data_IF_216511083752
#
_entry.id   IF_216511083752
#
_cell.length_a   1.000
_cell.length_b   1.000
_cell.length_c   1.000
_cell.angle_alpha   90.00
_cell.angle_beta   90.00
_cell.angle_gamma   90.00
#
_symmetry.space_group_name_H-M   'P 1'
#
loop_
_entity.id
_entity.type
_entity.pdbx_description
1 polymer ?
#
# COMPACT_ATOMS: atom_id res chain seq x y z
N UNK A 1 -21.77 -6.50 -11.70
CA UNK A 1 -20.61 -5.33 -12.03
C UNK A 1 -19.76 -6.16 -12.99
N UNK A 2 -19.39 -5.53 -14.06
CA UNK A 2 -18.73 -5.67 -14.69
C UNK A 2 -17.18 -5.41 -14.57
N UNK A 3 -16.23 -6.04 -13.96
CA UNK A 3 -14.83 -5.54 -13.98
C UNK A 3 -13.76 -5.87 -14.32
N UNK A 4 -13.24 -5.22 -15.02
CA UNK A 4 -12.06 -4.87 -15.43
C UNK A 4 -10.56 -5.38 -14.95
N UNK A 5 -9.63 -5.92 -15.01
CA UNK A 5 -8.33 -6.23 -14.07
C UNK A 5 -7.40 -5.73 -14.70
N UNK A 6 -6.79 -4.94 -15.11
CA UNK A 6 -5.27 -4.34 -15.81
C UNK A 6 -4.34 -4.78 -14.69
N UNK A 7 -2.82 -5.70 -15.28
CA UNK A 7 -1.96 -6.08 -14.59
C UNK A 7 -2.40 -7.88 -14.17
N UNK A 8 -3.90 -8.42 -14.31
CA UNK A 8 -4.24 -9.35 -13.65
C UNK A 8 -3.40 -10.57 -13.42
N UNK A 9 -2.61 -10.92 -14.24
CA UNK A 9 -1.65 -12.21 -14.82
C UNK A 9 -0.68 -11.58 -14.25
N UNK A 10 0.06 -10.95 -13.98
CA UNK A 10 1.12 -10.62 -13.07
C UNK A 10 1.21 -10.86 -11.22
N UNK A 11 2.43 -10.53 -10.66
CA UNK A 11 2.27 -10.97 -9.20
C UNK A 11 0.96 -10.49 -8.66
N UNK A 12 0.84 -9.79 -8.39
CA UNK A 12 -0.27 -8.91 -7.28
C UNK A 12 -1.33 -9.12 -8.08
N UNK A 13 -1.38 -9.14 -9.53
CA UNK A 13 -2.86 -9.57 -9.76
C UNK A 13 -3.65 -11.08 -9.71
N UNK A 14 -3.13 -11.49 -9.76
CA UNK A 14 -3.08 -13.05 -9.95
C UNK A 14 -4.20 -13.52 -7.99
N UNK A 15 -3.50 -13.25 -7.20
CA UNK A 15 -4.14 -12.77 -6.06
C UNK A 15 -5.19 -12.45 -6.19
N UNK A 16 -5.28 -11.43 -6.96
CA UNK A 16 -6.73 -10.12 -6.76
C UNK A 16 -7.61 -11.09 -7.84
N UNK A 17 -7.39 -11.34 -9.08
CA UNK A 17 -7.99 -11.92 -9.91
C UNK A 17 -9.09 -13.09 -9.54
N UNK A 18 -7.90 -14.07 -8.45
CA UNK A 18 -8.88 -15.52 -7.55
C UNK A 18 -9.29 -14.96 -6.71
N UNK A 19 -9.10 -13.74 -5.68
CA UNK A 19 -10.19 -13.45 -4.78
C UNK A 19 -11.28 -12.99 -5.20
N UNK A 20 -11.04 -12.21 -6.84
CA UNK A 20 -12.30 -11.54 -6.87
C UNK A 20 -13.31 -12.85 -7.49
N UNK A 21 -12.90 -13.62 -8.35
CA UNK A 21 -13.44 -14.43 -9.12
C UNK A 21 -14.90 -14.96 -8.51
N UNK A 22 -14.70 -15.49 -7.16
CA UNK A 22 -15.75 -16.26 -6.48
C UNK A 22 -16.83 -15.19 -5.84
N UNK A 23 -16.70 -13.81 -5.78
CA UNK A 23 -17.15 -12.87 -5.52
C UNK A 23 -19.04 -12.75 -6.17
N UNK A 24 -20.01 -12.39 -5.69
CA UNK A 24 -21.33 -12.43 -5.53
C UNK A 24 -21.32 -10.91 -6.26
N UNK A 25 -22.13 -10.78 -7.51
CA UNK A 25 -23.06 -9.29 -7.64
C UNK A 25 -21.60 -9.06 -8.99
N UNK A 26 -20.76 -9.83 -9.59
CA UNK A 26 -19.83 -9.76 -10.37
C UNK A 26 -20.80 -10.43 -11.59
N UNK A 27 -20.66 -9.78 -12.83
CA UNK A 27 -21.25 -10.38 -13.65
C UNK A 27 -20.56 -10.91 -15.24
N UNK A 28 -19.10 -10.07 -15.02
CA UNK A 28 -18.14 -10.81 -15.60
C UNK A 28 -17.05 -10.07 -15.66
N UNK A 29 -15.50 -10.83 -15.80
CA UNK A 29 -14.34 -10.16 -15.16
C UNK A 29 -13.68 -10.54 -16.89
N UNK A 30 -13.37 -8.95 -16.89
CA UNK A 30 -11.87 -8.92 -18.11
C UNK A 30 -10.40 -8.76 -17.51
N UNK A 31 -9.92 -9.68 -17.70
CA UNK A 31 -8.52 -10.00 -17.42
C UNK A 31 -7.65 -9.71 -18.31
N UNK A 32 -6.76 -8.21 -18.26
CA UNK A 32 -5.93 -7.48 -19.14
C UNK A 32 -4.29 -7.69 -18.79
N UNK A 33 -3.45 -7.97 -20.24
CA UNK A 33 -2.23 -7.56 -19.45
C UNK A 33 -1.61 -7.99 -20.82
N UNK A 34 -0.05 -7.15 -20.99
CA UNK A 34 0.43 -6.67 -22.18
C UNK A 34 0.71 -8.15 -22.88
N UNK A 35 1.42 -9.36 -22.35
CA UNK A 35 1.22 -10.58 -22.93
C UNK A 35 0.51 -11.40 -22.46
N UNK A 36 -0.40 -10.94 -24.13
CA UNK A 36 -2.09 -11.85 -24.17
C UNK A 36 -1.89 -13.32 -24.47
N UNK A 37 -0.68 -14.24 -24.39
CA UNK A 37 -0.56 -15.78 -24.24
C UNK A 37 -0.74 -16.07 -22.79
N UNK A 38 -0.17 -15.19 -21.72
CA UNK A 38 0.05 -15.34 -20.40
C UNK A 38 -1.46 -15.08 -20.03
N UNK A 39 -2.29 -14.00 -19.97
CA UNK A 39 -3.51 -13.68 -19.41
C UNK A 39 -4.62 -14.52 -19.73
N UNK A 40 -4.26 -14.93 -21.92
CA UNK A 40 -5.66 -15.82 -21.93
C UNK A 40 -5.54 -17.11 -20.78
N UNK A 41 -4.28 -17.64 -20.99
CA UNK A 41 -3.72 -18.83 -20.33
C UNK A 41 -4.18 -19.18 -18.91
N UNK A 42 -3.69 -18.11 -18.03
CA UNK A 42 -4.53 -17.57 -16.91
C UNK A 42 -5.82 -16.96 -16.76
N UNK A 43 -7.02 -16.36 -17.33
CA UNK A 43 -8.31 -17.01 -17.88
C UNK A 43 -8.69 -18.23 -17.85
N UNK A 44 -8.12 -18.56 -18.68
CA UNK A 44 -9.01 -20.77 -19.03
C UNK A 44 -8.32 -21.14 -17.60
N UNK A 45 -7.70 -20.83 -16.84
CA UNK A 45 -7.87 -21.67 -15.59
C UNK A 45 -8.37 -21.67 -14.52
N UNK A 46 -9.46 -20.66 -14.57
CA UNK A 46 -10.60 -20.57 -14.03
C UNK A 46 -11.89 -21.39 -14.20
N UNK A 47 -11.96 -21.98 -15.36
CA UNK A 47 -13.07 -22.60 -16.09
C UNK A 47 -14.09 -22.14 -15.90
N UNK A 48 -14.53 -20.82 -15.64
CA UNK A 48 -15.33 -20.10 -16.26
C UNK A 48 -15.58 -19.10 -17.39
N UNK A 49 -17.07 -19.37 -17.92
CA UNK A 49 -17.25 -18.71 -18.92
C UNK A 49 -17.57 -16.96 -18.12
N UNK A 50 -17.41 -16.68 -17.03
CA UNK A 50 -17.47 -15.45 -16.93
C UNK A 50 -16.58 -14.64 -16.97
N UNK A 51 -15.23 -15.21 -17.07
CA UNK A 51 -13.54 -14.76 -16.98
C UNK A 51 -12.99 -14.95 -18.59
N UNK A 52 -12.12 -13.72 -18.86
CA UNK A 52 -12.03 -13.82 -20.26
C UNK A 52 -10.91 -12.89 -19.89
N UNK A 53 -9.66 -13.36 -20.73
CA UNK A 53 -7.93 -12.84 -20.86
C UNK A 53 -8.28 -12.47 -22.12
N UNK A 54 -7.39 -10.85 -21.98
CA UNK A 54 -7.08 -9.86 -23.20
C UNK A 54 -6.12 -8.93 -23.44
N UNK A 55 -5.27 -9.60 -24.56
CA UNK A 55 -3.93 -8.47 -24.42
C UNK A 55 -4.01 -7.25 -24.77
N UNK A 56 -3.49 -6.37 -23.71
CA UNK A 56 -3.68 -4.94 -23.45
C UNK A 56 -2.66 -4.15 -23.26
N UNK A 57 -2.34 -3.28 -23.68
CA UNK A 57 -1.51 -2.56 -23.90
C UNK A 57 -2.25 -1.26 -23.12
N UNK A 58 -2.28 -0.39 -21.97
CA UNK A 58 -2.57 0.53 -21.37
C UNK A 58 -1.95 1.76 -21.90
N UNK A 59 -1.51 1.70 -22.41
CA UNK A 59 -0.34 3.53 -23.12
C UNK A 59 -1.53 3.42 -24.91
N UNK A 60 -1.79 2.10 -24.99
CA UNK A 60 -2.99 2.67 -26.76
C UNK A 60 -4.51 3.05 -26.02
N UNK A 61 -4.58 4.45 -25.86
CA UNK A 61 -5.66 5.61 -24.80
C UNK A 61 -7.01 4.47 -26.16
N UNK A 62 -7.01 4.58 -27.28
CA UNK A 62 -8.11 4.39 -28.16
C UNK A 62 -8.75 2.97 -27.09
N UNK A 63 -7.50 2.01 -27.18
CA UNK A 63 -8.53 0.50 -26.99
C UNK A 63 -8.35 0.20 -25.70
N UNK A 64 -7.62 1.17 -24.69
CA UNK A 64 -8.50 1.58 -23.03
C UNK A 64 -9.44 1.81 -23.36
N UNK A 65 -9.74 3.20 -23.70
CA UNK A 65 -11.29 3.90 -23.37
C UNK A 65 -11.94 2.88 -23.92
N UNK A 66 -11.88 2.51 -25.02
CA UNK A 66 -13.36 1.30 -25.80
C UNK A 66 -13.36 0.14 -24.65
N UNK A 67 -12.31 -0.26 -23.97
CA UNK A 67 -12.62 -1.51 -23.08
C UNK A 67 -13.42 -1.09 -22.08
N UNK A 68 -12.42 0.08 -21.09
CA UNK A 68 -12.95 1.02 -19.94
C UNK A 68 -14.61 1.40 -20.43
N UNK A 69 -15.33 1.60 -21.38
CA UNK A 69 -16.62 2.23 -21.41
C UNK A 69 -17.80 0.81 -21.61
N UNK A 70 -16.86 -0.18 -21.47
CA UNK A 70 -18.00 -1.94 -21.23
C UNK A 70 -17.44 -2.27 -20.01
N UNK A 71 -17.03 -1.43 -18.94
CA UNK A 71 -16.87 -1.78 -17.59
C UNK A 71 -17.30 -1.01 -16.66
N UNK A 72 -17.99 -1.80 -15.72
CA UNK A 72 -18.61 -0.52 -14.06
C UNK A 72 -17.09 0.07 -13.24
N UNK A 73 -16.14 -0.68 -13.49
CA UNK A 73 -14.77 -0.79 -12.45
C UNK A 73 -13.81 -1.62 -12.45
N UNK A 74 -12.63 -0.66 -12.96
CA UNK A 74 -11.34 -0.91 -13.09
C UNK A 74 -10.36 -1.45 -11.89
N UNK A 75 -9.62 -2.41 -11.79
CA UNK A 75 -9.02 -2.73 -10.73
C UNK A 75 -7.46 -2.32 -11.39
N UNK A 76 -6.38 -1.49 -11.23
CA UNK A 76 -5.52 -1.22 -11.83
C UNK A 76 -4.28 -1.65 -10.92
N UNK A 77 -3.61 -2.33 -11.49
CA UNK A 77 -2.80 -3.25 -10.93
C UNK A 77 -1.36 -3.39 -11.48
N UNK A 78 -1.11 -2.34 -13.11
CA UNK A 78 -0.43 -1.92 -14.01
C UNK A 78 1.20 -1.21 -13.50
N UNK A 79 2.00 -2.00 -13.12
CA UNK A 79 3.00 -1.27 -12.89
C UNK A 79 4.42 -0.62 -13.95
N UNK A 80 5.01 0.22 -13.59
CA UNK A 80 5.49 0.81 -12.68
C UNK A 80 4.23 1.64 -12.35
N UNK A 81 3.82 2.85 -11.34
CA UNK A 81 3.11 3.57 -11.23
C UNK A 81 3.15 4.43 -11.70
N UNK A 82 4.18 5.05 -11.45
CA UNK A 82 4.48 6.46 -12.09
C UNK A 82 4.40 7.02 -13.18
N UNK A 83 4.20 5.72 -13.79
CA UNK A 83 4.19 6.04 -15.14
C UNK A 83 2.30 5.86 -16.00
N UNK A 84 1.60 4.36 -15.31
CA UNK A 84 0.36 4.08 -15.37
C UNK A 84 -0.62 4.25 -14.77
N UNK A 85 -0.45 4.99 -13.51
CA UNK A 85 -1.94 5.20 -12.21
C UNK A 85 -2.20 6.18 -12.84
N UNK A 86 -1.72 7.66 -13.46
CA UNK A 86 -2.71 8.66 -13.80
C UNK A 86 -3.27 8.73 -14.77
N UNK A 87 -2.69 8.05 -16.02
CA UNK A 87 -3.32 7.91 -17.58
C UNK A 87 -4.20 6.84 -17.33
N UNK A 88 -4.67 5.86 -16.86
CA UNK A 88 -5.22 4.77 -16.39
C UNK A 88 -6.89 5.21 -15.62
N UNK A 89 -6.70 5.90 -14.28
CA UNK A 89 -7.86 6.64 -13.97
C UNK A 89 -7.98 7.60 -14.88
N UNK A 90 -7.61 8.81 -15.63
CA UNK A 90 -7.87 9.38 -16.41
C UNK A 90 -8.97 8.96 -17.62
N UNK A 91 -8.87 8.07 -18.24
CA UNK A 91 -9.30 7.41 -18.97
C UNK A 91 -10.55 6.62 -18.07
N UNK A 92 -10.18 6.00 -17.09
CA UNK A 92 -11.47 5.04 -16.69
C UNK A 92 -12.88 6.23 -16.16
N UNK A 93 -12.31 7.76 -15.42
CA UNK A 93 -13.13 8.64 -15.41
C UNK A 93 -13.75 9.09 -16.18
N UNK A 94 -13.17 9.15 -17.78
CA UNK A 94 -13.99 9.89 -18.82
C UNK A 94 -14.94 9.00 -19.24
N UNK A 95 -14.82 7.76 -19.09
CA UNK A 95 -15.38 6.43 -20.08
C UNK A 95 -16.47 6.10 -18.37
N UNK A 96 -16.84 6.81 -17.07
CA UNK A 96 -17.72 6.31 -16.32
C UNK A 96 -17.22 5.06 -15.81
N UNK A 97 -16.14 5.51 -15.55
CA UNK A 97 -15.81 3.72 -14.44
C UNK A 97 -14.86 4.03 -13.53
N UNK A 98 -15.62 3.14 -11.99
CA UNK A 98 -15.08 3.41 -11.30
C UNK A 98 -13.45 2.52 -10.99
N UNK A 99 -12.75 3.50 -10.26
CA UNK A 99 -11.10 2.79 -10.55
C UNK A 99 -10.72 2.62 -8.99
N UNK A 100 -10.20 1.59 -8.73
CA UNK A 100 -9.27 1.05 -7.31
C UNK A 100 -8.06 -0.02 -8.13
N UNK A 101 -7.28 1.49 -7.07
CA UNK A 101 -5.66 0.94 -7.69
C UNK A 101 -4.73 0.50 -6.15
N UNK A 102 -3.54 0.01 -6.59
CA UNK A 102 -2.48 -0.26 -5.72
C UNK A 102 -1.31 0.47 -5.45
N UNK A 103 -1.37 2.03 -6.06
CA UNK A 103 -0.33 2.49 -6.12
C UNK A 103 0.46 2.73 -5.05
N UNK A 104 1.58 3.12 -4.86
CA UNK A 104 2.54 2.91 -4.19
C UNK A 104 3.71 4.43 -3.84
N UNK A 105 3.43 4.77 -5.12
CA UNK A 105 4.52 6.01 -5.36
C UNK A 105 3.47 7.40 -5.17
N UNK A 106 4.12 8.00 -4.24
CA UNK A 106 3.62 9.25 -4.11
C UNK A 106 3.43 10.55 -5.36
N UNK A 107 4.14 10.74 -5.85
CA UNK A 107 4.29 11.13 -7.25
C UNK A 107 2.86 11.51 -8.47
N UNK A 108 2.47 10.04 -8.51
CA UNK A 108 1.09 10.06 -9.10
C UNK A 108 0.03 10.10 -8.22
N UNK A 109 0.17 9.72 -7.14
CA UNK A 109 -0.77 9.92 -5.81
C UNK A 109 -0.86 11.37 -6.12
N UNK A 110 -0.14 11.89 -5.55
CA UNK A 110 -0.55 13.62 -5.45
C UNK A 110 -1.04 14.00 -7.27
N UNK A 111 -0.09 13.39 -8.33
CA UNK A 111 -1.04 14.32 -9.37
C UNK A 111 -2.94 13.50 -9.91
N UNK A 112 -3.00 11.98 -8.82
CA UNK A 112 -4.45 11.48 -9.25
C UNK A 112 -5.79 12.61 -8.59
N UNK A 113 -5.12 12.92 -7.04
CA UNK A 113 -5.93 13.98 -7.06
C UNK A 113 -6.22 15.26 -7.44
N UNK A 114 -5.80 15.63 -8.92
CA UNK A 114 -5.88 16.79 -9.54
C UNK A 114 -7.68 16.42 -10.29
N UNK A 115 -7.84 15.16 -10.09
CA UNK A 115 -8.66 14.65 -11.06
C UNK A 115 -10.21 14.01 -10.13
N UNK A 116 -10.09 14.70 -8.96
CA UNK A 116 -10.92 14.57 -8.00
C UNK A 116 -12.29 14.91 -8.43
N UNK A 117 -12.52 16.46 -8.51
CA UNK A 117 -13.17 17.11 -9.45
C UNK A 117 -14.01 16.51 -10.20
N UNK A 118 -13.44 16.10 -11.45
CA UNK A 118 -13.98 14.76 -12.79
C UNK A 118 -14.16 13.30 -12.04
N UNK A 119 -14.06 13.45 -11.25
CA UNK A 119 -14.48 12.20 -10.41
C UNK A 119 -16.57 12.55 -9.81
N UNK A 120 -16.08 13.55 -9.10
CA UNK A 120 -17.65 14.15 -8.29
C UNK A 120 -18.19 14.83 -9.19
N UNK A 121 -17.68 15.26 -10.39
CA UNK A 121 -18.88 14.99 -11.34
C UNK A 121 -19.51 14.20 -12.20
N UNK A 122 -18.57 12.97 -12.66
CA UNK A 122 -18.90 12.04 -13.01
C UNK A 122 -19.79 10.99 -12.26
N UNK A 123 -19.61 11.23 -11.01
CA UNK A 123 -20.25 10.51 -9.49
C UNK A 123 -19.58 9.14 -9.48
N UNK A 124 -18.11 9.58 -9.76
CA UNK A 124 -17.29 7.79 -9.50
C UNK A 124 -16.61 8.29 -8.40
N UNK A 125 -16.34 6.71 -7.97
CA UNK A 125 -15.41 6.59 -6.47
C UNK A 125 -13.82 6.39 -7.38
N UNK A 126 -13.06 6.73 -7.15
CA UNK A 126 -11.30 6.37 -7.42
C UNK A 126 -10.74 5.91 -6.13
N UNK A 127 -10.62 4.92 -5.62
CA UNK A 127 -9.33 4.51 -4.45
C UNK A 127 -8.26 4.71 -4.64
N UNK A 128 -7.53 4.99 -3.99
CA UNK A 128 -5.85 4.90 -4.97
C UNK A 128 -5.21 4.43 -3.53
N UNK A 129 -4.42 3.01 -3.67
CA UNK A 129 -3.40 2.97 -2.87
C UNK A 129 -4.19 1.74 -2.01
N UNK A 130 -4.88 0.92 -2.78
CA UNK A 130 -5.47 0.10 -1.84
C UNK A 130 -5.10 -1.49 -1.44
N UNK A 131 -3.58 -1.34 -1.13
CA UNK A 131 -2.73 -2.71 -1.05
C UNK A 131 -1.82 -2.99 0.51
N UNK A 132 -0.84 -2.90 0.85
CA UNK A 132 -0.57 -3.47 1.86
C UNK A 132 0.02 -1.85 2.95
N UNK A 133 0.78 -1.21 2.04
CA UNK A 133 1.26 0.19 2.10
C UNK A 133 1.83 0.69 0.95
N UNK A 134 0.71 1.53 0.53
CA UNK A 134 -0.48 2.02 1.01
C UNK A 134 -1.91 0.67 1.25
N UNK A 135 -2.72 1.10 2.17
CA UNK A 135 -4.02 0.37 2.42
C UNK A 135 -4.25 -0.15 3.26
N UNK A 136 -4.08 -1.58 3.61
CA UNK A 136 -3.58 -1.98 5.15
C UNK A 136 -3.21 -0.76 6.26
N UNK A 137 -2.16 -0.49 6.15
CA UNK A 137 -1.04 0.80 7.26
C UNK A 137 -2.37 1.80 6.82
N UNK A 138 -3.47 2.45 6.12
CA UNK A 138 -3.80 3.40 6.69
C UNK A 138 -5.24 2.69 7.08
N UNK A 139 -5.66 1.81 7.24
CA UNK A 139 -7.01 1.67 8.08
C UNK A 139 -5.52 1.26 9.69
N UNK A 140 -5.23 0.57 9.92
CA UNK A 140 -4.27 0.62 10.91
C UNK A 140 -4.14 1.97 11.65
N UNK A 141 -3.32 2.67 10.86
CA UNK A 141 -3.42 4.35 11.43
C UNK A 141 -4.87 5.04 11.66
N UNK A 142 -6.19 4.65 10.32
CA UNK A 142 -6.86 5.51 11.02
C UNK A 142 -7.88 4.66 12.18
N UNK A 143 -7.53 3.69 12.95
CA UNK A 143 -8.04 2.86 13.69
C UNK A 143 -7.55 3.43 15.25
N UNK A 144 -6.03 3.89 14.80
CA UNK A 144 -5.17 4.71 16.15
C UNK A 144 -5.56 6.18 16.04
N UNK A 145 -5.37 6.77 15.15
CA UNK A 145 -6.65 7.93 15.01
C UNK A 145 -7.45 7.84 15.91
N UNK A 146 -8.92 6.67 15.35
CA UNK A 146 -9.96 6.92 16.31
C UNK A 146 -10.01 7.15 17.58
N UNK A 147 -8.61 6.33 18.61
CA UNK A 147 -8.57 6.26 19.86
C UNK A 147 -8.37 8.03 20.04
N UNK A 148 -7.72 8.61 20.06
CA UNK A 148 -7.60 10.19 20.12
C UNK A 148 -9.03 11.23 19.70
N UNK A 149 -8.87 12.14 20.68
CA UNK A 149 -9.78 13.36 20.54
C UNK A 149 -9.23 14.36 19.40
N UNK A 150 -7.58 14.68 19.67
CA UNK A 150 -7.31 15.92 18.36
C UNK A 150 -5.64 14.68 18.05
N UNK A 151 -5.47 14.86 17.25
CA UNK A 151 -4.39 14.12 16.47
C UNK A 151 -3.39 15.20 15.57
N UNK A 152 -2.27 14.75 16.24
CA UNK A 152 -1.03 15.51 15.71
C UNK A 152 -0.41 15.08 14.72
N UNK A 153 0.33 13.86 15.08
CA UNK A 153 1.16 13.03 14.22
C UNK A 153 0.21 11.85 13.70
N UNK A 154 1.18 11.24 12.45
CA UNK A 154 0.56 9.95 12.46
C UNK A 154 1.57 9.25 11.13
N UNK A 155 2.24 7.95 11.66
CA UNK A 155 2.78 7.46 10.73
C UNK A 155 2.58 6.05 10.68
N UNK A 156 3.01 5.35 9.25
CA UNK A 156 2.59 4.22 8.91
C UNK A 156 3.81 3.52 8.65
N UNK A 157 4.08 2.18 8.95
CA UNK A 157 5.00 1.74 9.15
C UNK A 157 5.26 0.20 8.60
N UNK A 158 6.41 -0.16 7.77
CA UNK A 158 6.21 -1.73 7.36
C UNK A 158 7.82 -2.28 7.59
N UNK A 159 7.96 -3.73 7.61
CA UNK A 159 9.05 -4.18 7.72
C UNK A 159 9.14 -4.91 6.31
N UNK A 160 10.98 -4.61 5.89
CA UNK A 160 10.95 -5.13 5.00
C UNK A 160 11.24 -6.27 4.42
N UNK A 161 11.86 -7.23 5.63
CA UNK A 161 12.16 -8.91 5.82
C UNK A 161 10.63 -9.46 5.61
N UNK A 162 9.64 -9.12 5.73
CA UNK A 162 8.01 -9.80 5.85
C UNK A 162 7.80 -9.35 4.43
N UNK A 163 8.27 -8.86 3.41
CA UNK A 163 8.05 -8.76 2.15
C UNK A 163 9.11 -9.82 0.92
N UNK A 164 8.06 -11.00 1.63
CA UNK A 164 8.60 -12.23 0.24
C UNK A 164 7.84 -12.64 -0.75
N UNK A 165 9.21 -12.58 -1.91
CA UNK A 165 8.94 -12.09 -3.33
C UNK A 165 7.99 -13.18 -3.38
N UNK A 166 7.50 -13.34 -4.69
CA UNK A 166 6.38 -14.66 -5.08
C UNK A 166 7.27 -15.31 -6.26
N UNK A 167 7.11 -16.93 -5.80
CA UNK A 167 8.26 -17.73 -6.07
C UNK A 167 7.69 -17.79 -7.80
N UNK A 168 6.40 -17.14 -8.38
CA UNK A 168 6.23 -17.13 -9.51
C UNK A 168 7.08 -16.35 -10.95
N UNK A 169 7.70 -15.33 -10.03
CA UNK A 169 8.04 -13.99 -10.50
C UNK A 169 9.14 -14.29 -11.43
N UNK A 170 9.64 -16.07 -11.60
CA UNK A 170 11.25 -16.05 -12.09
C UNK A 170 11.39 -15.92 -14.05
N UNK A 171 10.61 -15.64 -14.46
CA UNK A 171 10.33 -15.45 -15.84
C UNK A 171 10.44 -14.14 -16.53
N UNK A 172 10.74 -13.09 -15.74
CA UNK A 172 11.05 -11.39 -16.10
C UNK A 172 12.72 -10.86 -15.92
N UNK A 173 12.79 -10.92 -17.05
CA UNK A 173 14.59 -10.38 -16.94
C UNK A 173 14.95 -9.84 -15.68
N UNK A 174 14.27 -8.81 -14.98
CA UNK A 174 14.37 -8.06 -13.58
C UNK A 174 12.91 -8.26 -13.05
N UNK A 175 12.75 -8.49 -11.37
CA UNK A 175 11.75 -8.48 -10.58
C UNK A 175 11.04 -6.63 -10.82
N UNK A 176 9.94 -6.77 -11.18
CA UNK A 176 9.37 -5.14 -11.29
C UNK A 176 9.56 -4.60 -9.85
N UNK A 177 9.28 -5.28 -8.50
CA UNK A 177 8.89 -4.92 -7.39
C UNK A 177 10.28 -4.69 -7.15
N UNK A 178 11.25 -5.50 -7.23
CA UNK A 178 12.31 -4.66 -6.96
C UNK A 178 13.14 -3.47 -7.69
N UNK A 179 13.01 -3.72 -8.60
CA UNK A 179 13.23 -2.28 -9.84
C UNK A 179 12.56 -1.02 -9.30
N UNK A 180 11.00 -0.92 -8.58
CA UNK A 180 10.12 -0.14 -8.47
C UNK A 180 11.00 0.05 -6.64
N UNK A 181 11.46 -0.63 -6.24
CA UNK A 181 11.95 -0.45 -4.85
C UNK A 181 12.95 0.48 -4.81
N UNK A 182 14.22 0.28 -5.71
CA UNK A 182 15.26 0.69 -5.77
C UNK A 182 15.11 2.14 -6.11
N UNK A 183 13.31 2.12 -6.97
CA UNK A 183 13.36 3.90 -7.74
C UNK A 183 12.95 5.00 -6.68
N UNK A 184 11.95 3.86 -5.79
CA UNK A 184 11.33 4.66 -4.57
C UNK A 184 12.83 5.09 -3.57
N UNK A 185 13.83 4.13 -3.47
CA UNK A 185 14.63 4.59 -2.32
C UNK A 185 15.88 5.81 -3.00
N UNK A 186 16.00 6.07 -4.57
CA UNK A 186 17.13 7.05 -4.99
C UNK A 186 15.84 8.25 -5.18
N UNK A 187 17.13 9.17 -5.33
CA UNK A 187 16.53 11.23 -5.16
C UNK A 187 15.53 11.47 -3.97
N UNK A 188 14.66 11.65 -3.70
CA UNK A 188 14.22 12.51 -2.65
C UNK A 188 12.40 12.06 -2.55
N UNK A 189 11.69 11.59 -1.65
CA UNK A 189 10.90 11.52 -1.23
C UNK A 189 9.50 12.51 -0.43
N UNK A 190 8.34 12.78 -0.82
CA UNK A 190 7.56 13.70 -0.23
C UNK A 190 7.23 13.36 1.14
N UNK A 191 7.70 14.24 2.33
CA UNK A 191 6.62 14.51 3.45
C UNK A 191 6.16 15.28 4.08
N UNK A 192 5.81 14.76 5.08
CA UNK A 192 4.87 16.23 6.04
C UNK A 192 5.27 16.76 7.46
N UNK A 193 5.76 17.40 7.56
CA UNK A 193 6.73 17.85 8.75
C UNK A 193 6.28 19.32 9.08
N UNK A 194 6.40 19.68 10.21
CA UNK A 194 5.57 20.85 10.93
C UNK A 194 4.80 21.75 9.82
N UNK A 195 3.71 21.10 9.58
CA UNK A 195 2.75 21.68 8.93
C UNK A 195 3.11 21.98 7.42
N UNK A 196 3.94 21.47 6.88
CA UNK A 196 4.68 21.47 5.41
C UNK A 196 5.39 20.36 4.50
N UNK A 197 4.81 20.30 3.46
CA UNK A 197 5.42 19.26 2.82
C UNK A 197 7.00 19.27 2.07
N UNK A 198 7.84 18.33 2.74
CA UNK A 198 8.96 18.54 2.42
C UNK A 198 9.79 17.39 1.77
N UNK A 199 10.93 17.83 0.60
CA UNK A 199 11.45 16.49 -0.23
C UNK A 199 12.89 16.47 0.88
N UNK A 200 12.31 14.91 1.22
CA UNK A 200 13.90 14.55 2.05
C UNK A 200 14.50 13.22 1.33
N UNK A 201 15.66 13.03 1.79
CA UNK A 201 16.17 11.69 1.06
C UNK A 201 15.38 10.51 1.76
N UNK A 202 15.34 9.73 0.80
CA UNK A 202 14.70 8.48 1.73
C UNK A 202 15.77 7.39 2.67
N UNK A 203 15.33 6.64 3.73
CA UNK A 203 16.31 6.07 4.08
C UNK A 203 16.90 7.19 4.92
N UNK A 204 16.62 8.13 5.30
CA UNK A 204 16.73 9.05 6.49
C UNK A 204 15.94 8.38 7.86
N UNK A 205 16.88 8.04 9.01
CA UNK A 205 16.61 7.57 10.26
C UNK A 205 15.64 8.78 10.96
N UNK A 206 14.47 7.93 11.87
CA UNK A 206 13.93 8.74 12.75
C UNK A 206 13.80 8.05 13.85
N UNK A 207 13.81 8.64 15.00
CA UNK A 207 13.22 7.60 16.35
C UNK A 207 11.73 7.65 16.18
N UNK A 208 11.19 6.31 16.80
CA UNK A 208 9.47 6.17 16.60
C UNK A 208 9.79 5.69 18.49
N UNK A 209 8.42 6.47 18.72
CA UNK A 209 8.71 5.75 20.12
C UNK A 209 7.09 5.13 19.91
N UNK A 210 7.49 3.63 19.89
CA UNK A 210 6.10 2.42 19.70
C UNK A 210 5.33 2.36 21.39
N UNK A 211 4.21 2.31 21.73
CA UNK A 211 3.53 2.28 22.68
C UNK A 211 4.13 1.19 23.06
N UNK A 212 4.67 0.83 24.86
CA UNK A 212 4.67 -0.44 25.36
C UNK A 212 5.78 -1.09 24.87
N UNK A 213 6.15 -1.50 23.60
CA UNK A 213 7.63 -1.41 23.24
C UNK A 213 9.04 -0.30 23.09
N UNK A 214 8.73 0.67 23.50
CA UNK A 214 9.61 1.42 23.75
C UNK A 214 9.81 2.40 22.20
N UNK A 215 11.43 2.96 22.41
CA UNK A 215 11.91 3.40 21.46
C UNK A 215 13.10 3.00 20.42
N UNK A 216 12.43 2.73 18.75
CA UNK A 216 13.19 2.34 18.16
C UNK A 216 13.70 3.12 16.58
N UNK A 217 14.51 3.02 15.40
CA UNK A 217 15.04 3.48 14.53
C UNK A 217 14.15 2.83 13.29
N UNK A 218 13.35 3.74 12.62
CA UNK A 218 13.04 3.34 11.32
C UNK A 218 13.75 3.82 10.35
N UNK A 219 13.41 3.70 8.73
CA UNK A 219 13.54 4.90 7.63
C UNK A 219 12.42 5.56 7.30
N UNK A 220 12.43 6.57 6.82
CA UNK A 220 12.51 7.01 5.89
C UNK A 220 12.14 6.72 4.90
N UNK A 221 10.40 6.16 4.16
CA UNK A 221 10.20 5.45 2.82
C UNK A 221 9.27 6.72 2.17
N UNK A 222 9.43 6.27 0.58
CA UNK A 222 8.55 7.05 -0.46
C UNK A 222 7.16 6.95 -0.56
N UNK A 223 6.54 6.32 0.15
CA UNK A 223 5.12 5.80 0.04
C UNK A 223 3.96 7.23 0.50
N UNK A 224 3.37 6.99 -0.34
CA UNK A 224 1.73 7.94 -0.34
C UNK A 224 1.36 8.38 0.68
N UNK A 225 0.73 7.39 2.32
CA UNK A 225 -0.04 8.17 3.51
C UNK A 225 1.42 8.72 3.85
N UNK A 226 2.22 9.48 3.72
CA UNK A 226 3.17 10.54 4.38
C UNK A 226 2.67 11.93 3.34
N UNK A 227 1.37 12.23 2.60
CA UNK A 227 1.25 13.08 1.56
C UNK A 227 -0.06 12.79 2.03
N UNK A 228 -1.02 11.63 1.84
CA UNK A 228 -2.54 11.46 1.55
C UNK A 228 -3.30 11.18 3.30
N UNK A 229 -2.58 11.32 4.31
CA UNK A 229 -2.87 11.61 5.95
C UNK A 229 -3.13 13.33 5.88
N UNK A 230 -1.88 13.99 5.43
CA UNK A 230 -2.51 15.68 5.96
C UNK A 230 -3.41 16.14 4.68
N UNK A 231 -3.40 15.61 3.35
CA UNK A 231 -4.23 15.48 2.47
C UNK A 231 -6.02 15.88 3.07
N UNK A 232 -5.97 14.92 3.67
CA UNK A 232 -7.76 14.49 3.61
C UNK A 232 -7.64 14.84 5.42
N UNK A 233 -6.79 14.93 6.15
CA UNK A 233 -6.90 15.94 8.13
C UNK A 233 -5.91 16.54 7.60
N UNK A 234 -6.05 18.42 7.57
CA UNK A 234 -5.55 18.94 7.42
C UNK A 234 -4.92 19.74 9.10
N UNK A 235 -5.76 19.19 9.85
CA UNK A 235 -5.04 19.31 11.23
C UNK A 235 -3.64 18.70 11.72
N UNK A 236 -3.58 17.20 11.36
CA UNK A 236 -2.34 17.02 11.27
C UNK A 236 -1.18 17.62 10.98
N UNK A 237 0.12 17.96 12.12
CA UNK A 237 1.15 18.42 11.74
C UNK A 237 2.44 17.88 11.51
N UNK A 238 2.68 16.21 11.31
CA UNK A 238 3.52 15.73 11.07
C UNK A 238 2.85 14.13 9.99
N UNK A 239 3.04 13.72 9.03
CA UNK A 239 3.01 12.47 8.90
C UNK A 239 4.02 11.66 8.10
N UNK A 240 4.85 10.49 8.32
CA UNK A 240 5.32 9.79 7.60
C UNK A 240 5.30 8.30 7.33
N UNK A 241 5.58 7.70 6.02
CA UNK A 241 5.83 6.57 5.98
C UNK A 241 7.26 6.30 6.01
N UNK A 242 7.56 4.71 6.92
CA UNK A 242 8.51 4.61 7.63
C UNK A 242 8.75 2.83 7.68
N UNK A 243 10.02 2.78 6.99
CA UNK A 243 10.12 1.49 6.80
C UNK A 243 11.07 1.14 7.79
N UNK A 244 11.20 -0.36 8.47
CA UNK A 244 12.28 -1.00 9.23
C UNK A 244 12.97 -2.64 8.70
N UNK A 245 13.63 -2.81 9.77
CA UNK A 245 13.78 -4.43 9.22
C UNK A 245 14.77 -4.66 8.65
N UNK A 246 15.62 -3.60 7.83
CA UNK A 246 16.76 -3.67 7.30
C UNK A 246 17.68 -3.74 8.22
N UNK A 247 18.90 -4.44 7.86
CA UNK A 247 20.32 -5.00 8.28
C UNK A 247 21.18 -3.79 7.99
N UNK A 248 22.25 -4.00 9.06
CA UNK A 248 23.15 -3.19 8.32
C UNK A 248 24.29 -3.33 7.49
N UNK A 249 23.96 -4.36 6.70
CA UNK A 249 24.92 -5.26 5.02
C UNK A 249 23.80 -4.64 4.23
N UNK A 250 22.59 -5.18 4.51
CA UNK A 250 21.34 -4.10 3.63
C UNK A 250 22.21 -2.77 3.64
N UNK A 251 21.80 -1.83 4.36
CA UNK A 251 21.90 0.05 4.26
C UNK A 251 23.14 -0.07 3.69
N UNK A 252 24.40 -0.72 4.48
CA UNK A 252 25.70 -0.16 3.61
C UNK A 252 25.63 -0.28 1.63
N UNK A 253 25.20 -1.62 1.58
CA UNK A 253 25.11 -1.80 -0.10
C UNK A 253 24.24 -0.93 -0.82
N UNK A 254 22.89 -1.00 0.07
CA UNK A 254 22.12 0.44 -0.70
C UNK A 254 22.72 1.59 -1.13
N UNK A 255 23.25 2.23 0.15
CA UNK A 255 23.45 3.05 0.22
C UNK A 255 24.91 3.60 -0.77
N UNK A 256 25.46 2.49 -0.96
CA UNK A 256 26.44 2.21 -2.12
C UNK A 256 26.03 2.36 -3.45
N UNK A 257 25.23 1.60 -3.93
CA UNK A 257 24.30 1.23 -4.98
C UNK A 257 23.48 2.79 -5.20
N UNK A 258 22.97 2.80 -4.75
CA UNK A 258 22.60 4.42 -5.14
C UNK A 258 23.51 5.86 -5.09
N UNK A 259 24.40 5.62 -4.44
CA UNK A 259 25.93 7.08 -4.72
C UNK A 259 25.74 6.57 -6.43
N UNK A 260 26.55 5.54 -6.72
CA UNK A 260 26.28 5.09 -8.36
C UNK A 260 25.02 5.27 -9.03
N UNK A 261 24.23 5.11 -9.04
CA UNK A 261 22.49 5.87 -9.82
C UNK A 261 22.73 6.66 -9.59
N UNK A 262 22.66 7.62 -8.60
CA UNK A 262 22.68 9.03 -8.50
C UNK A 262 24.18 9.79 -9.28
N UNK A 263 25.25 9.34 -9.37
CA UNK A 263 26.18 10.31 -10.21
C UNK A 263 26.02 9.36 -11.43
N UNK A 264 24.82 8.80 -12.29
CA UNK A 264 24.92 7.71 -13.61
C UNK A 264 25.84 6.89 -13.90
N UNK A 265 26.71 6.41 -12.84
CA UNK A 265 27.59 4.87 -13.24
C UNK A 265 27.04 3.53 -13.57
N UNK A 266 25.95 3.59 -12.73
CA UNK A 266 25.12 2.55 -12.70
C UNK A 266 23.69 2.52 -12.90
N UNK A 267 23.59 1.98 -14.14
CA UNK A 267 21.86 1.95 -14.22
C UNK A 267 20.96 1.42 -13.11
N UNK A 268 19.78 1.61 -12.80
CA UNK A 268 18.74 0.74 -11.99
C UNK A 268 18.44 -0.33 -12.04
N UNK A 269 18.30 -0.84 -13.17
CA UNK A 269 18.10 -2.26 -14.01
C UNK A 269 19.22 -3.30 -13.47
N UNK A 270 20.64 -2.87 -13.21
CA UNK A 270 21.72 -3.30 -12.99
C UNK A 270 21.78 -3.54 -11.30
N UNK A 271 21.54 -2.39 -10.89
CA UNK A 271 21.56 -2.30 -9.01
C UNK A 271 20.20 -3.40 -8.98
N UNK A 272 19.12 -3.71 -9.44
CA UNK A 272 18.17 -4.22 -9.14
C UNK A 272 18.40 -6.05 -8.99
N UNK A 273 19.08 -6.11 -10.32
CA UNK A 273 19.94 -7.57 -10.71
C UNK A 273 20.90 -7.99 -9.03
N UNK A 274 21.62 -6.86 -8.96
CA UNK A 274 22.63 -7.11 -7.87
C UNK A 274 21.51 -7.15 -6.46
N UNK A 275 21.20 -6.45 -6.25
CA UNK A 275 19.95 -6.87 -4.96
C UNK A 275 19.47 -8.37 -5.18
N UNK A 276 18.94 -8.39 -6.41
CA UNK A 276 17.91 -9.93 -6.27
C UNK A 276 19.40 -11.26 -6.39
N UNK A 277 20.50 -10.99 -7.08
CA UNK A 277 21.48 -11.81 -7.04
C UNK A 277 22.25 -11.77 -5.13
N UNK A 278 22.29 -10.67 -4.86
CA UNK A 278 22.49 -10.80 -3.17
C UNK A 278 21.38 -11.73 -2.21
N UNK A 279 20.11 -11.08 -2.19
CA UNK A 279 19.04 -11.92 -1.61
C UNK A 279 19.20 -13.27 -1.53
N UNK A 280 19.22 -13.85 -2.91
CA UNK A 280 19.57 -15.74 -2.82
C UNK A 280 20.61 -16.05 -2.53
N UNK A 281 21.61 -15.08 -1.83
CA UNK A 281 23.02 -15.93 -1.45
C UNK A 281 22.57 -15.38 0.37
N UNK A 282 21.52 -14.55 0.78
CA UNK A 282 21.58 -14.25 2.10
C UNK A 282 19.81 -14.78 2.66
N UNK A 283 19.58 -16.36 2.27
CA UNK A 283 18.78 -17.17 3.29
C UNK A 283 19.14 -17.21 4.58
N UNK A 284 19.22 -15.77 5.24
CA UNK A 284 19.29 -16.25 6.92
C UNK A 284 18.14 -16.06 7.08
N UNK A 285 18.04 -16.83 7.96
CA UNK A 285 16.67 -17.28 9.06
C UNK A 285 15.54 -16.17 9.24
N UNK A 286 14.63 -16.62 9.79
CA UNK A 286 13.75 -15.36 10.09
C UNK A 286 14.49 -14.99 11.64
N UNK A 287 14.92 -13.40 11.60
CA UNK A 287 15.32 -13.30 13.00
C UNK A 287 14.23 -13.20 14.07
N UNK A 288 14.92 -13.53 15.07
CA UNK A 288 14.11 -13.60 16.31
C UNK A 288 13.09 -12.24 16.44
N UNK A 289 12.11 -12.24 16.64
CA UNK A 289 11.12 -11.28 16.52
C UNK A 289 10.61 -10.43 17.79
N UNK A 290 11.30 -10.48 18.65
CA UNK A 290 11.97 -10.02 20.20
C UNK A 290 12.37 -8.97 20.21
N UNK A 291 12.00 -7.93 20.51
CA UNK A 291 12.12 -6.55 20.40
C UNK A 291 12.46 -5.76 19.11
N UNK A 292 11.19 -6.30 18.05
CA UNK A 292 11.20 -5.61 16.58
C UNK A 292 9.65 -4.77 16.87
N UNK A 293 9.90 -3.93 15.52
CA UNK A 293 8.43 -2.90 15.47
C UNK A 293 7.32 -4.35 14.77
N UNK A 294 6.51 -3.82 15.08
CA UNK A 294 5.30 -5.15 14.30
C UNK A 294 5.55 -4.57 12.84
N UNK A 295 4.93 -6.23 11.92
CA UNK A 295 5.47 -5.90 10.70
C UNK A 295 4.81 -5.31 9.56
N UNK A 296 3.38 -4.64 10.17
CA UNK A 296 2.50 -3.44 9.44
C UNK A 296 1.87 -2.87 10.86
N UNK A 297 2.12 -1.41 10.74
CA UNK A 297 1.52 -1.17 11.92
C UNK A 297 0.85 0.54 11.41
N UNK A 298 0.06 0.84 11.83
CA UNK A 298 0.02 2.47 11.72
C UNK A 298 0.11 3.23 13.53
N UNK A 299 0.75 4.52 14.11
CA UNK A 299 0.58 4.94 14.92
C UNK A 299 0.11 6.53 14.74
N UNK A 300 -0.46 6.74 15.28
CA UNK A 300 -1.08 8.39 15.95
C UNK A 300 -0.37 8.62 17.04
N UNK A 301 -0.33 9.66 17.31
CA UNK A 301 0.06 11.20 18.42
C UNK A 301 -1.05 11.97 18.61
N UNK A 302 -0.67 12.36 19.48
CA UNK A 302 -2.08 13.58 19.86
C UNK A 302 -2.80 13.82 21.45
N UNK A 303 -4.02 13.90 21.91
CA UNK A 303 -4.40 14.46 22.96
C UNK A 303 -5.66 12.95 22.94
N UNK A 304 -5.77 13.08 24.37
CA UNK A 304 -6.80 12.08 24.61
C UNK A 304 -7.21 12.74 26.15
N UNK A 305 -8.30 13.43 26.15
CA UNK A 305 -8.43 13.78 27.52
C UNK A 305 -8.07 14.92 27.49
N UNK A 306 -7.45 15.60 27.06
CA UNK A 306 -6.49 16.85 27.35
C UNK A 306 -4.80 16.35 27.50
N UNK A 307 -4.36 14.65 27.29
CA UNK A 307 -3.62 13.97 27.94
C UNK A 307 -3.04 13.69 26.32
N UNK A 308 -1.31 14.13 26.58
CA UNK A 308 -0.41 13.58 25.37
C UNK A 308 -0.15 12.61 25.45
N UNK A 309 -0.92 12.05 24.52
CA UNK A 309 -1.18 10.00 24.59
C UNK A 309 -0.52 9.58 22.53
N UNK A 310 0.04 8.42 22.84
CA UNK A 310 0.73 7.73 21.74
C UNK A 310 -0.30 6.81 21.32
N UNK A 311 -0.85 6.34 20.10
CA UNK A 311 -1.79 5.00 20.17
C UNK A 311 -1.42 4.13 18.74
N UNK A 312 -0.50 3.01 19.08
CA UNK A 312 -0.52 1.99 17.81
C UNK A 312 -1.27 0.97 17.61
N UNK A 313 -1.37 1.03 16.60
CA UNK A 313 -2.54 -0.25 15.95
C UNK A 313 -1.33 -1.30 14.91
N UNK A 314 -1.30 -2.26 15.65
CA UNK A 314 -0.91 -3.69 14.73
C UNK A 314 -1.90 -4.77 14.12
N UNK A 315 -1.47 -5.81 13.07
CA UNK A 315 -1.94 -6.91 12.99
C UNK A 315 -1.17 -7.64 14.28
N UNK A 316 -1.60 -9.08 14.06
CA UNK A 316 -1.54 -10.16 15.51
C UNK A 316 -0.61 -10.92 15.00
N UNK A 317 0.70 -10.61 14.69
CA UNK A 317 2.37 -11.53 14.75
C UNK A 317 2.03 -12.64 14.76
N UNK A 318 1.11 -13.57 15.66
CA UNK A 318 0.86 -14.40 16.53
C UNK A 318 0.54 -15.53 15.50
N UNK A 319 -0.22 -15.01 14.58
CA UNK A 319 -0.80 -15.17 13.95
C UNK A 319 -0.30 -16.47 12.73
N UNK A 320 -0.07 -17.75 12.53
CA UNK A 320 0.37 -18.47 11.46
C UNK A 320 0.03 -18.04 10.12
N UNK A 321 -1.22 -17.20 9.96
CA UNK A 321 -1.55 -16.55 8.88
C UNK A 321 -0.39 -15.53 8.19
N UNK A 322 -0.58 -14.92 9.02
CA UNK A 322 0.98 -13.72 8.71
C UNK A 322 1.94 -14.01 8.65
N UNK A 323 2.38 -15.14 9.56
CA UNK A 323 3.81 -15.64 9.18
C UNK A 323 3.92 -16.17 7.54
N UNK A 324 2.81 -16.66 6.77
CA UNK A 324 2.76 -17.42 5.74
C UNK A 324 2.67 -16.88 4.52
N UNK A 325 1.80 -15.64 5.27
CA UNK A 325 1.17 -14.31 3.73
C UNK A 325 2.59 -14.06 2.72
N UNK A 326 1.68 -13.62 1.67
CA UNK A 326 2.62 -13.71 0.37
C UNK A 326 2.30 -11.88 0.26
N UNK A 327 3.34 -11.47 -0.11
CA UNK A 327 3.49 -9.92 -0.79
C UNK A 327 1.97 -9.98 -1.64
N UNK A 328 1.66 -10.75 -2.68
CA UNK A 328 0.98 -10.87 -3.54
C UNK A 328 -0.87 -11.02 -2.88
N UNK A 329 -1.13 -11.56 -1.61
CA UNK A 329 -1.76 -11.91 -0.80
C UNK A 329 -2.16 -10.29 -0.29
N UNK A 330 -0.67 -10.01 0.55
CA UNK A 330 -0.92 -8.82 0.96
C UNK A 330 -1.44 -7.91 0.43
N UNK A 331 -1.31 -7.25 -0.71
CA UNK A 331 -1.44 -6.07 -1.58
C UNK A 331 -2.73 -6.77 -2.43
N UNK A 332 -2.52 -7.31 -2.89
CA UNK A 332 -3.93 -8.41 -3.93
C UNK A 332 -5.05 -8.13 -3.18
N UNK A 333 -5.52 -8.58 -1.95
CA UNK A 333 -6.93 -9.15 -1.18
C UNK A 333 -7.07 -7.76 -0.51
N UNK A 334 -6.48 -6.36 -0.26
CA UNK A 334 -6.86 -5.77 0.22
C UNK A 334 -7.67 -5.00 -0.61
N UNK A 335 -7.13 -5.15 -1.90
CA UNK A 335 -7.92 -4.75 -3.33
C UNK A 335 -9.08 -5.02 -3.77
N UNK A 336 -8.93 -6.77 -3.56
CA UNK A 336 -10.55 -7.11 -3.85
C UNK A 336 -11.40 -6.75 -2.58
N UNK A 337 -10.80 -6.93 -1.43
CA UNK A 337 -11.86 -6.10 -0.59
C UNK A 337 -12.67 -4.75 -0.73
N UNK A 338 -11.79 -3.92 -1.37
CA UNK A 338 -12.46 -2.40 -1.82
C UNK A 338 -13.26 -3.00 -2.83
N UNK A 339 -13.38 -3.82 -3.67
CA UNK A 339 -13.94 -3.79 -4.90
C UNK A 339 -15.39 -4.59 -4.36
N UNK A 340 -15.22 -5.50 -3.19
CA UNK A 340 -16.37 -6.39 -2.22
C UNK A 340 -17.30 -4.96 -2.10
N UNK A 341 -16.89 -4.42 -0.82
CA UNK A 341 -17.53 -3.01 -0.64
C UNK A 341 -18.31 -2.28 -1.22
N UNK A 342 -17.50 -2.30 -2.54
CA UNK A 342 -17.96 -1.58 -3.84
C UNK A 342 -19.43 -1.94 -4.01
N UNK A 343 -18.93 -3.45 -4.48
CA UNK A 343 -20.52 -4.29 -5.08
C UNK A 343 -21.47 -4.09 -3.71
N UNK A 344 -21.13 -4.36 -2.61
CA UNK A 344 -21.93 -4.24 -1.67
C UNK A 344 -22.81 -2.69 -0.98
N UNK A 345 -22.30 -1.67 -1.69
CA UNK A 345 -22.87 0.42 -1.82
C UNK A 345 -22.50 0.11 -0.17
N UNK A 346 -21.12 -0.39 0.55
CA UNK A 346 -20.96 0.58 1.42
C UNK A 346 -19.63 1.51 1.28
N UNK A 347 -19.45 1.91 -0.03
CA UNK A 347 -18.36 3.08 -0.33
C UNK A 347 -19.43 3.73 -1.16
N UNK A 348 -19.93 4.81 -0.60
CA UNK A 348 -21.13 5.76 -1.38
C UNK A 348 -20.50 6.73 -1.56
N UNK A 349 -19.64 7.38 -1.31
CA UNK A 349 -18.56 8.76 -2.44
C UNK A 349 -18.19 9.20 -3.52
N UNK A 350 -17.93 9.80 -3.63
CA UNK A 350 -17.44 10.01 -5.41
C UNK A 350 -16.41 11.28 -4.95
N UNK A 351 -14.99 10.66 -6.06
CA UNK A 351 -13.80 11.63 -6.02
C UNK A 351 -13.04 10.35 -5.44
N UNK A 352 -11.68 11.21 -5.75
CA UNK A 352 -10.44 10.81 -5.58
C UNK A 352 -9.91 10.41 -3.95
N UNK A 353 -9.65 9.69 -3.82
CA UNK A 353 -9.44 9.00 -2.21
C UNK A 353 -8.98 8.17 -2.07
N UNK A 354 -7.78 8.57 -0.80
CA UNK A 354 -7.22 7.46 -0.19
C UNK A 354 -7.65 6.24 0.54
N UNK A 355 -7.60 5.35 1.11
CA UNK A 355 -7.80 4.31 1.93
C UNK A 355 -8.67 4.92 3.23
N UNK A 356 -8.11 5.92 4.13
CA UNK A 356 -8.02 6.55 4.63
C UNK A 356 -9.54 7.52 5.17
N UNK A 357 -9.77 7.85 3.63
CA UNK A 357 -11.03 9.15 3.30
C UNK A 357 -12.19 8.04 3.15
N UNK A 358 -12.01 6.60 2.30
CA UNK A 358 -12.70 6.61 2.01
C UNK A 358 -14.00 6.20 2.88
N UNK A 359 -14.28 6.47 3.87
CA UNK A 359 -15.23 6.40 4.99
C UNK A 359 -15.29 4.62 5.40
N UNK A 360 -14.77 4.12 5.07
CA UNK A 360 -14.41 2.50 5.65
C UNK A 360 -14.41 2.44 7.11
N UNK A 361 -15.17 2.10 7.96
CA UNK A 361 -14.83 1.29 9.63
C UNK A 361 -13.36 0.90 9.18
N UNK A 362 -12.57 0.83 10.20
CA UNK A 362 -11.49 -0.28 10.12
C UNK A 362 -11.53 -1.32 10.30
N UNK A 363 -12.23 -1.42 11.38
CA UNK A 363 -12.89 -2.71 12.21
C UNK A 363 -13.33 -3.49 11.37
N UNK A 364 -14.73 -2.77 10.58
CA UNK A 364 -15.10 -3.56 9.20
C UNK A 364 -14.50 -4.34 8.13
N UNK A 365 -13.21 -3.26 8.02
CA UNK A 365 -12.44 -3.33 6.61
C UNK A 365 -11.41 -4.40 7.00
N UNK A 366 -11.43 -4.92 8.42
CA UNK A 366 -10.60 -6.17 9.05
C UNK A 366 -11.23 -7.47 8.63
N UNK A 367 -12.28 -6.95 9.57
CA UNK A 367 -13.46 -8.40 9.16
C UNK A 367 -13.68 -8.75 8.03
N UNK A 368 -13.41 -7.83 7.25
CA UNK A 368 -14.16 -8.07 5.59
C UNK A 368 -12.82 -9.00 4.83
N UNK A 369 -11.62 -8.20 4.80
CA UNK A 369 -10.30 -8.49 4.52
C UNK A 369 -10.09 -10.18 5.40
N UNK A 370 -10.26 -10.45 6.54
CA UNK A 370 -10.47 -11.85 6.97
C UNK A 370 -11.13 -13.16 5.64
N UNK A 371 -11.99 -12.46 5.49
CA UNK A 371 -12.81 -13.98 4.41
C UNK A 371 -11.91 -13.97 3.23
N UNK A 372 -11.02 -13.24 3.03
CA UNK A 372 -9.90 -13.59 1.48
C UNK A 372 -9.11 -14.53 2.49
N UNK A 373 -8.39 -15.08 3.17
CA UNK A 373 -7.61 -15.74 3.91
C UNK A 373 -8.33 -16.93 4.04
N UNK A 374 -7.24 -18.26 3.38
CA UNK A 374 -8.23 -19.73 3.47
C UNK A 374 -7.99 -20.33 4.91
N UNK A 375 -7.13 -19.30 5.95
CA UNK A 375 -7.72 -19.71 7.31
C UNK A 375 -8.57 -19.48 7.89
N UNK A 376 -9.41 -20.36 9.25
CA UNK A 376 -10.66 -19.67 9.78
C UNK A 376 -10.17 -18.46 10.74
N UNK A 377 -9.09 -18.02 11.09
CA UNK A 377 -8.64 -17.27 12.16
C UNK A 377 -8.70 -15.82 11.18
N UNK A 378 -9.55 -14.94 12.38
CA UNK A 378 -10.02 -13.31 11.40
C UNK A 378 -8.23 -13.03 12.18
N UNK A 379 -8.08 -12.03 11.17
CA UNK A 379 -6.92 -10.72 11.27
C UNK A 379 -7.81 -9.96 12.23
N UNK A 380 -6.62 -10.08 13.50
CA UNK A 380 -6.86 -9.25 14.60
C UNK A 380 -5.91 -8.38 14.74
N UNK A 381 -6.19 -6.68 15.28
CA UNK A 381 -5.57 -5.70 15.44
C UNK A 381 -5.72 -5.78 16.91
N UNK A 382 -4.49 -5.40 17.33
CA UNK A 382 -3.59 -5.02 18.89
C UNK A 382 -3.24 -3.31 18.81
N UNK A 383 -3.91 -2.67 19.99
CA UNK A 383 -4.17 -1.55 19.92
C UNK A 383 -3.21 -1.27 21.10
N UNK A 384 -2.22 -0.53 21.12
CA UNK A 384 -1.28 -0.53 22.31
C UNK A 384 -1.58 1.04 22.46
N UNK A 385 -1.17 1.46 24.10
CA UNK A 385 -2.19 3.22 24.24
C UNK A 385 -0.44 3.21 25.49
N UNK A 386 0.58 4.28 24.78
CA UNK A 386 1.06 5.06 26.00
C UNK A 386 0.59 6.83 25.87
N UNK A 387 0.39 6.76 27.76
CA UNK A 387 0.44 7.76 27.91
C UNK A 387 1.63 8.70 28.39
N UNK A 388 2.03 9.88 27.94
CA UNK A 388 3.33 10.78 28.30
C UNK A 388 2.70 11.34 29.76
N UNK A 389 3.24 10.57 31.35
CA UNK A 389 3.02 11.60 32.62
C UNK A 389 3.99 12.44 32.23
N UNK A 390 2.89 13.90 32.57
CA UNK A 390 3.93 14.81 33.13
C UNK A 390 4.24 14.31 34.33
N UNK A 391 6.12 14.07 34.54
CA UNK A 391 6.23 14.37 35.54
C UNK A 391 6.59 15.91 36.41
N UNK A 392 5.56 15.83 37.45
CA UNK A 392 5.47 17.22 37.65
C UNK A 392 6.71 17.08 38.54
N UNK A 393 7.72 18.52 38.41
CA UNK A 393 8.76 18.49 38.83
C UNK A 393 8.55 17.91 40.57
N UNK A 394 9.56 17.29 41.14
CA UNK A 394 9.69 17.26 42.15
C UNK A 394 10.16 18.40 42.92
N UNK A 395 9.56 19.16 43.39
CA UNK A 395 9.71 20.35 44.20
C UNK A 395 9.85 19.80 45.63
N UNK A 396 11.72 19.22 45.62
CA UNK A 396 12.34 19.10 46.66
C UNK A 396 12.19 20.35 47.77
N UNK A 397 11.72 20.48 48.83
CA UNK A 397 11.62 21.27 49.91
C UNK A 397 12.84 20.80 50.52
N UNK A 398 13.56 21.86 50.62
CA UNK A 398 14.27 21.95 51.54
C UNK A 398 16.01 21.00 52.26
#
# INVERSE_FOLDING_TARGET
MKVLVLGGSGGMGRFTSRAISSLEGISSITIADLNAKAVEAFANSFESNKIKGIGLNVLDKGKLKSILADHDVVLNLTGPFFKFAFPVLEAALEENCHYLDICDDWEPTEKMFTLNQLAEEKNKLAIIGLGASPGITNFLALRAMSELDEVKKVYTGWDISSAQPEEESSQSDVNAAMLHGIEQMVGKVKVFINNKFKLVRPLKKVHVNYPELGDFKASIFGHPEAITFPHHYPEISESLNLMHGEDTSFRFIFKLLRFFIEIKVLPKKTAARILEWLETKDASSPKDMVNSLPGVYGLAEGFKNGVETAVAVSLDSTSEMLEKMSMGEATGYPLACGLKMLIEGKLSKSGVLAPEACGINPDYFFQELSGFFSQKDHLKTIVTVSYTHLTLPTTGSV
#
